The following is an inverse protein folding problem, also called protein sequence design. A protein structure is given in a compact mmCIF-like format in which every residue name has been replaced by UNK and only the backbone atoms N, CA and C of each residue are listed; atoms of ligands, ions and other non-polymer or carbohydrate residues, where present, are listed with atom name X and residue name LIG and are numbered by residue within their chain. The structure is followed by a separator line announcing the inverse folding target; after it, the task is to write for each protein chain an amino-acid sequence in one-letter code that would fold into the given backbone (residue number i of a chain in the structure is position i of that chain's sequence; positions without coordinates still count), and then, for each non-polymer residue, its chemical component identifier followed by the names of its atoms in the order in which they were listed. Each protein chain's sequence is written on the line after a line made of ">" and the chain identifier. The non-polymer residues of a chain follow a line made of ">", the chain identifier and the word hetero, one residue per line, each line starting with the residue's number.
data_IF_595915715778
#
_entry.id   IF_595915715778
#
_cell.length_a   1.000
_cell.length_b   1.000
_cell.length_c   1.000
_cell.angle_alpha   90.00
_cell.angle_beta   90.00
_cell.angle_gamma   90.00
#
_symmetry.space_group_name_H-M   'P 1'
#
loop_
_entity.id
_entity.type
_entity.pdbx_description
1 polymer ?
#
# COMPACT_ATOMS: atom_id res chain seq x y z
N UNK A 1 14.38 -29.04 5.83
CA UNK A 1 14.60 -28.04 6.73
C UNK A 1 13.49 -27.03 6.05
N UNK A 2 12.36 -26.66 6.73
CA UNK A 2 10.98 -25.68 5.79
C UNK A 2 11.51 -24.62 6.12
N UNK A 3 11.55 -23.47 5.58
CA UNK A 3 11.39 -21.87 6.33
C UNK A 3 10.31 -21.59 6.05
N UNK A 4 9.93 -20.04 6.83
CA UNK A 4 9.21 -19.24 6.91
C UNK A 4 9.40 -17.77 6.33
N UNK A 5 8.24 -16.96 6.36
CA UNK A 5 8.44 -15.82 5.63
C UNK A 5 9.53 -14.77 6.80
N UNK A 6 10.70 -14.51 6.62
CA UNK A 6 11.59 -13.06 6.97
C UNK A 6 12.99 -14.49 8.20
N UNK A 7 12.98 -15.85 7.44
CA UNK A 7 13.84 -16.63 8.01
C UNK A 7 14.92 -16.18 7.18
N UNK A 8 16.34 -15.75 7.72
CA UNK A 8 17.43 -15.98 7.48
C UNK A 8 18.35 -16.88 7.29
N UNK A 9 18.97 -17.26 6.16
CA UNK A 9 19.19 -18.46 6.45
C UNK A 9 20.98 -18.37 5.68
N UNK A 10 21.81 -19.99 5.58
CA UNK A 10 22.92 -19.46 4.89
C UNK A 10 23.51 -20.82 3.99
N UNK A 11 24.25 -20.90 2.85
CA UNK A 11 24.71 -21.76 2.07
C UNK A 11 26.29 -21.61 2.08
N UNK A 12 26.55 -22.63 2.12
CA UNK A 12 28.39 -22.25 2.26
C UNK A 12 28.90 -22.58 0.38
N UNK A 13 29.13 -22.03 -0.68
CA UNK A 13 29.43 -22.13 -1.81
C UNK A 13 31.11 -21.24 -1.92
N UNK A 14 32.03 -22.27 -2.49
CA UNK A 14 33.18 -21.82 -2.52
C UNK A 14 33.97 -21.24 -1.75
N UNK A 15 33.99 -22.16 -0.36
CA UNK A 15 34.20 -21.47 1.22
C UNK A 15 33.82 -20.06 1.47
N UNK A 16 32.50 -19.49 0.90
CA UNK A 16 32.26 -18.46 0.71
C UNK A 16 30.60 -18.68 1.56
N UNK A 17 29.96 -17.83 2.50
CA UNK A 17 28.31 -17.54 3.25
C UNK A 17 27.77 -16.87 2.28
N UNK A 18 26.83 -17.27 1.79
CA UNK A 18 25.88 -16.78 1.13
C UNK A 18 24.29 -16.81 1.83
N UNK A 19 24.27 -15.77 2.28
CA UNK A 19 23.20 -15.21 3.11
C UNK A 19 21.83 -15.31 2.37
N UNK A 20 20.96 -15.89 2.69
CA UNK A 20 19.46 -15.49 1.74
C UNK A 20 18.51 -15.28 2.79
N UNK A 21 16.96 -14.07 2.81
CA UNK A 21 16.17 -14.24 3.66
C UNK A 21 14.93 -14.65 2.84
N UNK A 22 14.25 -15.19 3.59
CA UNK A 22 12.64 -15.59 2.59
C UNK A 22 12.00 -14.38 3.03
N UNK A 23 11.52 -14.03 1.47
CA UNK A 23 10.54 -12.75 1.52
C UNK A 23 9.03 -13.16 1.57
N UNK A 24 9.31 -14.20 0.27
CA UNK A 24 7.52 -15.31 0.38
C UNK A 24 7.72 -16.36 0.46
N UNK A 25 7.03 -17.19 0.59
CA UNK A 25 6.77 -18.66 0.28
C UNK A 25 5.49 -18.93 -0.31
N UNK A 26 5.61 -19.45 -1.83
CA UNK A 26 4.85 -19.89 -2.25
C UNK A 26 4.38 -21.61 -2.02
N UNK A 27 3.37 -22.28 -1.68
CA UNK A 27 3.19 -23.26 -1.41
C UNK A 27 2.68 -23.95 -2.18
N UNK A 28 1.50 -22.93 -3.26
CA UNK A 28 1.34 -24.03 -4.97
C UNK A 28 2.62 -24.28 -6.07
N UNK A 29 3.63 -23.37 -5.78
CA UNK A 29 4.47 -23.54 -7.02
C UNK A 29 5.70 -24.54 -6.07
N UNK A 30 5.54 -24.53 -4.74
CA UNK A 30 6.65 -25.03 -3.72
C UNK A 30 8.09 -23.67 -3.96
N UNK A 31 7.72 -22.89 -3.79
CA UNK A 31 8.62 -22.20 -4.00
C UNK A 31 8.87 -21.15 -2.79
N UNK A 32 10.31 -20.55 -2.87
CA UNK A 32 10.54 -19.85 -1.81
C UNK A 32 11.03 -18.24 -2.75
N UNK A 33 10.24 -17.42 -2.55
CA UNK A 33 11.01 -16.16 -3.03
C UNK A 33 12.15 -15.16 -1.93
N UNK A 34 13.25 -15.67 -2.30
CA UNK A 34 14.14 -14.99 -1.69
C UNK A 34 15.19 -13.33 -1.96
N UNK A 35 15.34 -12.84 -0.74
CA UNK A 35 16.46 -11.69 -1.13
C UNK A 35 17.81 -12.51 -0.69
N UNK A 36 18.98 -12.07 -1.51
CA UNK A 36 20.06 -12.49 -1.41
C UNK A 36 21.04 -11.40 -1.39
N UNK A 37 22.11 -11.60 0.11
CA UNK A 37 23.09 -10.77 0.22
C UNK A 37 24.41 -10.93 -0.24
N UNK A 38 25.18 -9.91 -0.10
CA UNK A 38 26.71 -10.08 -0.74
C UNK A 38 27.22 -11.52 -0.31
N UNK A 39 28.06 -12.43 -0.74
CA UNK A 39 28.67 -13.47 0.14
C UNK A 39 30.29 -12.94 0.66
N UNK A 40 29.78 -13.49 1.89
CA UNK A 40 31.45 -12.63 2.88
C UNK A 40 31.72 -14.05 3.33
N UNK A 41 33.29 -14.07 3.34
CA UNK A 41 34.29 -14.98 4.20
C UNK A 41 34.06 -15.41 5.45
N UNK A 42 32.74 -14.69 6.27
CA UNK A 42 33.15 -14.64 7.58
C UNK A 42 31.44 -14.78 7.95
N UNK A 43 30.90 -15.21 8.80
CA UNK A 43 29.35 -14.79 9.13
C UNK A 43 29.01 -13.94 9.66
N UNK A 44 28.35 -13.16 9.71
CA UNK A 44 28.54 -11.67 10.69
C UNK A 44 27.67 -12.26 11.46
N UNK A 45 27.41 -10.85 12.27
CA UNK A 45 27.19 -10.84 14.11
C UNK A 45 25.89 -10.88 13.11
N UNK A 46 24.78 -11.84 14.17
CA UNK A 46 23.05 -11.87 14.16
C UNK A 46 22.48 -10.65 14.33
N UNK A 47 23.40 -9.46 15.00
CA UNK A 47 22.36 -7.98 15.13
C UNK A 47 22.44 -7.33 14.38
N UNK A 48 23.59 -7.84 13.34
CA UNK A 48 23.76 -6.59 12.42
C UNK A 48 23.38 -6.92 10.80
N UNK A 49 22.72 -7.74 10.84
CA UNK A 49 22.13 -8.18 9.82
C UNK A 49 21.45 -7.51 8.87
N UNK A 50 20.69 -6.40 9.55
CA UNK A 50 20.17 -5.06 8.81
C UNK A 50 21.07 -4.48 8.09
N UNK A 51 21.97 -4.38 8.59
CA UNK A 51 23.15 -3.37 7.61
C UNK A 51 24.07 -4.28 6.60
N UNK A 52 23.35 -5.52 6.24
CA UNK A 52 23.93 -6.15 5.01
C UNK A 52 23.82 -5.82 3.77
N UNK A 53 25.01 -5.65 3.45
CA UNK A 53 24.26 -5.37 1.39
C UNK A 53 24.08 -6.06 0.92
N UNK A 54 22.28 -5.87 0.31
CA UNK A 54 21.80 -6.47 -0.51
C UNK A 54 22.39 -6.49 -2.17
N UNK A 55 22.30 -7.61 -2.71
CA UNK A 55 23.24 -7.93 -4.08
C UNK A 55 22.04 -8.79 -4.67
N UNK A 56 20.95 -9.34 -4.40
CA UNK A 56 19.84 -9.32 -5.34
C UNK A 56 18.50 -9.34 -4.44
N UNK A 57 17.79 -8.38 -4.94
CA UNK A 57 16.67 -8.09 -4.26
C UNK A 57 15.50 -9.22 -4.34
N UNK A 58 15.47 -10.15 -5.33
CA UNK A 58 14.39 -11.23 -5.49
C UNK A 58 15.08 -12.42 -6.56
N UNK A 59 14.87 -13.30 -5.85
CA UNK A 59 14.60 -14.55 -7.15
C UNK A 59 14.01 -15.57 -6.59
N UNK A 60 12.82 -16.17 -7.01
CA UNK A 60 12.82 -17.18 -7.20
C UNK A 60 13.34 -18.92 -6.75
N UNK A 61 13.57 -19.66 -6.32
CA UNK A 61 13.85 -20.41 -5.70
C UNK A 61 13.16 -21.86 -5.38
N UNK A 62 13.21 -23.18 -5.86
CA UNK A 62 12.57 -24.11 -5.46
C UNK A 62 12.84 -24.73 -4.06
N UNK A 63 11.76 -25.01 -2.66
CA UNK A 63 12.56 -25.35 -1.75
C UNK A 63 13.60 -26.35 -1.52
N UNK A 64 13.54 -27.03 -2.64
CA UNK A 64 14.92 -28.33 -2.37
C UNK A 64 16.41 -27.67 -2.95
N UNK A 65 15.79 -26.29 -3.97
CA UNK A 65 17.50 -25.80 -4.61
C UNK A 65 18.31 -25.26 -3.67
N UNK A 66 18.58 -25.29 -2.51
CA UNK A 66 19.85 -24.88 -1.88
C UNK A 66 20.56 -26.20 -0.88
N UNK A 67 21.37 -26.34 -1.19
CA UNK A 67 22.48 -27.28 -0.86
C UNK A 67 22.83 -27.11 0.76
N UNK A 68 22.40 -27.84 1.56
CA UNK A 68 22.65 -28.13 2.74
C UNK A 68 22.14 -26.35 3.73
N UNK A 69 21.07 -25.77 3.65
CA UNK A 69 20.85 -24.40 3.88
C UNK A 69 21.02 -24.27 5.85
N UNK A 70 21.65 -23.76 6.48
CA UNK A 70 21.37 -23.54 7.60
C UNK A 70 20.58 -21.80 8.42
N UNK A 71 19.62 -22.26 9.23
CA UNK A 71 19.09 -21.28 9.75
C UNK A 71 19.99 -20.89 10.32
N UNK A 72 20.06 -19.16 9.98
CA UNK A 72 21.04 -18.14 10.82
C UNK A 72 20.04 -17.51 11.80
N UNK A 73 19.04 -17.18 11.70
CA UNK A 73 18.05 -16.17 11.93
C UNK A 73 16.63 -15.84 11.67
N UNK A 74 16.31 -15.46 12.81
CA UNK A 74 14.57 -15.41 12.52
C UNK A 74 14.32 -13.55 12.26
N UNK A 75 13.87 -12.96 11.34
CA UNK A 75 13.58 -12.12 11.43
C UNK A 75 11.55 -11.80 10.86
N UNK A 76 11.54 -10.27 10.75
CA UNK A 76 10.75 -10.19 9.79
C UNK A 76 11.09 -9.15 8.82
N UNK A 77 9.78 -9.75 7.74
CA UNK A 77 10.37 -8.95 6.53
C UNK A 77 9.62 -7.81 6.33
N UNK A 78 10.50 -6.75 6.06
CA UNK A 78 9.67 -5.35 5.69
C UNK A 78 9.46 -4.89 4.67
N UNK A 79 8.98 -3.90 4.46
CA UNK A 79 8.38 -3.55 2.96
C UNK A 79 8.96 -3.20 1.85
N UNK A 80 10.16 -2.33 2.47
CA UNK A 80 11.46 -2.30 1.42
C UNK A 80 12.16 -3.22 0.89
N UNK A 81 12.27 -3.85 1.76
CA UNK A 81 12.54 -5.52 1.21
C UNK A 81 11.98 -6.62 0.01
N UNK A 82 10.63 -6.17 -0.43
CA UNK A 82 9.25 -6.64 -1.25
C UNK A 82 9.44 -5.76 -2.24
N UNK A 83 10.49 -4.87 -2.55
CA UNK A 83 10.35 -3.94 -3.81
C UNK A 83 10.69 -4.94 -5.09
N UNK A 84 11.80 -5.96 -4.76
CA UNK A 84 12.15 -6.94 -6.48
C UNK A 84 10.83 -8.12 -5.80
N UNK A 85 10.11 -8.74 -5.13
CA UNK A 85 9.33 -9.39 -5.31
C UNK A 85 8.04 -8.94 -6.28
N UNK A 86 7.71 -7.40 -5.86
CA UNK A 86 6.58 -6.97 -6.11
C UNK A 86 6.43 -6.71 -8.10
N UNK A 87 7.93 -6.12 -8.23
CA UNK A 87 8.60 -6.21 -9.67
C UNK A 87 8.21 -7.66 -10.38
N UNK A 88 8.70 -8.69 -9.63
CA UNK A 88 8.44 -10.23 -10.14
C UNK A 88 7.26 -10.38 -10.54
N UNK A 89 6.38 -10.06 -9.62
CA UNK A 89 4.72 -10.13 -9.87
C UNK A 89 3.77 -9.40 -10.92
N UNK A 90 4.64 -8.41 -11.16
CA UNK A 90 4.02 -7.19 -12.38
C UNK A 90 4.72 -7.91 -13.90
N UNK A 91 6.05 -8.67 -13.88
CA UNK A 91 6.66 -9.05 -14.67
C UNK A 91 5.84 -10.33 -15.20
N UNK A 92 5.77 -11.30 -14.24
CA UNK A 92 4.84 -12.51 -14.54
C UNK A 92 3.59 -12.00 -14.63
N UNK A 93 3.03 -11.31 -14.47
CA UNK A 93 1.26 -11.11 -14.51
C UNK A 93 0.57 -12.14 -13.58
N UNK A 94 0.92 -12.56 -12.61
CA UNK A 94 0.20 -13.36 -11.72
C UNK A 94 -0.72 -12.44 -10.72
N UNK A 95 -1.65 -12.16 -11.65
CA UNK A 95 -2.64 -11.39 -10.92
C UNK A 95 -3.04 -11.29 -9.41
N UNK A 96 -3.78 -12.67 -9.58
CA UNK A 96 -4.19 -13.53 -7.83
C UNK A 96 -3.19 -13.00 -7.10
N UNK A 97 -2.21 -13.09 -6.84
CA UNK A 97 -1.07 -12.65 -5.99
C UNK A 97 -0.69 -11.22 -6.21
N UNK A 98 -0.91 -10.58 -6.99
CA UNK A 98 -1.14 -9.16 -7.07
C UNK A 98 -2.28 -8.56 -5.90
N UNK A 99 -3.41 -9.01 -6.52
CA UNK A 99 -4.38 -8.52 -5.99
C UNK A 99 -4.47 -8.84 -4.11
N UNK A 100 -3.80 -10.26 -3.97
CA UNK A 100 -3.74 -10.58 -2.60
C UNK A 100 -2.62 -9.63 -1.93
N UNK A 101 -1.27 -9.36 -2.21
CA UNK A 101 -0.66 -8.29 -1.76
C UNK A 101 -0.98 -6.63 -1.60
N UNK A 102 -1.91 -6.37 -2.31
CA UNK A 102 -2.58 -4.98 -2.54
C UNK A 102 -3.51 -4.51 -1.44
N UNK A 103 -4.76 -5.91 -1.47
CA UNK A 103 -5.47 -6.64 -0.18
C UNK A 103 -4.69 -6.07 1.24
N UNK A 104 -3.75 -6.95 1.16
CA UNK A 104 -2.79 -7.02 2.63
C UNK A 104 -2.83 -5.61 2.69
N UNK A 105 -2.16 -4.91 1.75
CA UNK A 105 -1.74 -3.52 2.17
C UNK A 105 -3.01 -2.29 2.56
N UNK A 106 -3.95 -2.68 1.33
CA UNK A 106 -4.96 -1.97 1.54
C UNK A 106 -5.57 -2.11 3.23
N UNK A 107 -5.63 -3.32 3.93
CA UNK A 107 -5.73 -3.80 4.87
C UNK A 107 -5.29 -3.10 6.02
N UNK A 108 -4.07 -2.98 6.10
CA UNK A 108 -3.11 -2.87 6.88
C UNK A 108 -2.90 -1.14 6.79
N UNK A 109 -3.25 -0.50 5.86
CA UNK A 109 -3.59 0.79 5.84
C UNK A 109 -4.84 1.55 6.08
N UNK A 110 -5.81 0.35 7.00
CA UNK A 110 -7.33 0.61 7.47
C UNK A 110 -6.91 0.79 8.59
N UNK A 111 -6.27 -0.58 8.84
CA UNK A 111 -6.09 -0.59 10.86
C UNK A 111 -5.23 0.38 11.19
N UNK A 112 -4.39 1.15 10.22
CA UNK A 112 -3.59 2.29 10.93
C UNK A 112 -4.83 3.71 10.23
N UNK A 113 -5.28 3.97 9.69
CA UNK A 113 -6.52 4.88 9.62
C UNK A 113 -7.46 4.74 10.99
N UNK A 114 -7.78 3.48 11.40
CA UNK A 114 -8.36 3.53 12.73
C UNK A 114 -7.70 4.18 14.20
N UNK A 115 -6.15 3.71 13.74
CA UNK A 115 -5.31 4.48 14.77
C UNK A 115 -4.77 5.67 14.90
N UNK A 116 -5.79 6.58 14.18
CA UNK A 116 -5.67 7.96 13.39
C UNK A 116 -3.46 8.55 12.73
N UNK A 117 -3.19 7.50 12.57
CA UNK A 117 -1.85 6.96 11.83
C UNK A 117 -1.84 7.75 10.39
N UNK A 118 -2.54 8.61 10.16
CA UNK A 118 -2.53 9.02 8.74
C UNK A 118 -1.37 9.08 7.59
N UNK A 119 -0.27 9.31 8.32
CA UNK A 119 1.09 9.62 7.20
C UNK A 119 1.22 8.12 7.18
N UNK A 120 1.31 6.97 8.02
CA UNK A 120 1.40 5.56 7.96
C UNK A 120 0.46 4.63 6.83
N UNK A 121 -0.92 5.28 7.54
CA UNK A 121 -1.92 4.54 6.28
C UNK A 121 -2.07 4.91 5.01
N UNK A 122 -1.50 6.09 4.70
CA UNK A 122 -1.48 6.69 3.33
C UNK A 122 0.13 6.16 2.93
N UNK A 123 1.02 6.06 3.15
CA UNK A 123 1.89 5.13 2.56
C UNK A 123 1.69 3.61 2.27
N UNK A 124 0.52 2.87 3.32
CA UNK A 124 0.08 1.73 2.58
C UNK A 124 -0.73 1.62 1.97
N UNK A 125 -1.64 2.67 2.00
CA UNK A 125 -2.50 2.84 0.35
C UNK A 125 -2.09 3.01 -0.37
N UNK A 126 -0.93 3.97 -0.92
CA UNK A 126 0.46 4.02 -1.75
C UNK A 126 0.56 2.73 -2.29
N UNK A 127 1.69 1.86 -1.80
CA UNK A 127 1.43 0.34 -1.68
C UNK A 127 0.57 -0.33 -2.89
N UNK A 128 -0.49 -0.08 -2.32
CA UNK A 128 -1.96 -0.92 -2.63
C UNK A 128 -1.97 -0.23 -3.97
N UNK A 129 -2.22 0.89 -4.35
CA UNK A 129 -2.54 1.47 -5.45
C UNK A 129 -1.10 1.26 -6.30
N UNK A 130 -0.35 1.31 -5.61
CA UNK A 130 1.09 1.08 -7.05
C UNK A 130 0.71 -0.54 -7.66
N UNK A 131 0.79 -1.52 -6.48
CA UNK A 131 -0.20 -2.80 -7.25
C UNK A 131 -0.93 -2.79 -7.69
N UNK A 132 -2.23 -2.51 -7.48
CA UNK A 132 -3.23 -2.33 -8.13
C UNK A 132 -4.10 -1.15 -8.02
N UNK A 133 -3.92 -0.54 -9.48
CA UNK A 133 -3.55 0.77 -9.80
C UNK A 133 -5.81 1.24 -9.96
N UNK A 134 -6.40 0.15 -10.03
CA UNK A 134 -7.68 0.23 -9.81
C UNK A 134 -8.26 -0.10 -9.05
N UNK A 135 -7.57 -0.59 -7.33
CA UNK A 135 -8.25 -0.47 -6.49
C UNK A 135 -8.97 0.69 -5.87
N UNK A 136 -9.53 1.28 -6.01
CA UNK A 136 -10.82 2.62 -6.22
C UNK A 136 -10.68 3.06 -4.18
N UNK A 137 -10.99 1.85 -3.56
CA UNK A 137 -11.02 1.96 -2.46
C UNK A 137 -9.83 1.97 -1.55
N UNK A 138 -8.68 1.81 -2.09
CA UNK A 138 -7.69 2.38 -1.20
C UNK A 138 -7.32 3.92 -2.01
N UNK A 139 -7.83 4.80 -3.04
CA UNK A 139 -7.76 5.71 -3.37
C UNK A 139 -8.97 6.62 -3.08
N UNK A 140 -9.89 6.12 -2.40
CA UNK A 140 -10.58 7.01 -1.53
C UNK A 140 -10.03 7.08 0.07
N UNK A 141 -9.65 6.21 0.20
CA UNK A 141 -9.85 5.84 1.72
C UNK A 141 -7.68 6.92 2.29
N UNK A 142 -6.98 7.02 1.16
CA UNK A 142 -5.68 7.77 1.54
C UNK A 142 -6.09 9.20 0.81
N UNK A 143 -7.18 9.75 0.83
CA UNK A 143 -7.86 10.67 -0.05
C UNK A 143 -8.75 11.48 1.31
N UNK A 144 -8.88 9.90 2.25
CA UNK A 144 -9.65 10.99 3.48
C UNK A 144 -8.79 11.13 4.56
N UNK A 145 -7.64 10.12 4.24
CA UNK A 145 -6.56 10.49 5.24
C UNK A 145 -6.10 11.70 5.36
N UNK A 146 -5.70 11.85 3.71
CA UNK A 146 -5.06 13.30 3.71
C UNK A 146 -6.17 14.60 4.00
N UNK A 147 -7.51 14.34 3.79
CA UNK A 147 -8.40 15.38 4.31
C UNK A 147 -8.39 15.67 5.78
N UNK A 148 -7.76 14.30 6.43
CA UNK A 148 -7.85 14.53 7.98
C UNK A 148 -6.38 15.39 8.42
N UNK A 149 -5.38 15.13 7.28
CA UNK A 149 -4.25 15.73 7.59
C UNK A 149 -4.16 17.45 6.90
N UNK A 150 -5.58 17.63 6.63
CA UNK A 150 -5.81 19.51 5.44
C UNK A 150 -5.01 19.39 4.30
N UNK A 151 -4.62 18.13 3.29
CA UNK A 151 -4.22 18.00 2.43
C UNK A 151 -5.15 18.03 1.50
N UNK A 152 -5.55 18.90 1.13
CA UNK A 152 -6.86 19.01 0.78
C UNK A 152 -6.86 19.43 -0.68
N UNK A 153 -6.04 19.57 -1.39
CA UNK A 153 -5.93 19.45 -2.97
C UNK A 153 -5.44 18.19 -3.49
N UNK A 154 -4.08 17.60 -2.73
CA UNK A 154 -3.70 16.33 -2.85
C UNK A 154 -4.84 14.93 -2.67
N UNK A 155 -5.80 16.06 -1.49
CA UNK A 155 -6.91 14.38 -1.69
C UNK A 155 -7.97 14.16 -3.09
N UNK A 156 -8.55 15.75 -3.39
CA UNK A 156 -8.96 15.90 -4.19
C UNK A 156 -8.46 15.25 -5.93
N UNK A 157 -7.46 14.98 -5.79
CA UNK A 157 -6.18 14.65 -6.96
C UNK A 157 -6.63 13.27 -6.47
N UNK A 158 -6.68 12.00 -5.57
CA UNK A 158 -6.99 10.75 -5.22
C UNK A 158 -8.12 10.93 -6.06
N UNK A 159 -9.43 11.50 -4.97
CA UNK A 159 -10.72 11.42 -5.58
C UNK A 159 -10.86 11.54 -7.10
N UNK A 160 -10.43 12.06 -7.84
CA UNK A 160 -10.71 12.60 -9.06
C UNK A 160 -10.12 10.75 -9.49
N UNK A 161 -8.90 10.76 -9.23
CA UNK A 161 -7.90 9.78 -9.78
C UNK A 161 -9.27 8.39 -9.62
N UNK A 162 -9.75 8.46 -8.30
CA UNK A 162 -11.04 7.10 -7.84
C UNK A 162 -12.59 7.40 -8.74
N UNK A 163 -12.76 8.22 -8.70
CA UNK A 163 -13.68 8.67 -9.87
C UNK A 163 -13.77 8.27 -11.50
N UNK A 164 -12.37 8.02 -11.92
CA UNK A 164 -12.17 7.39 -13.58
C UNK A 164 -12.52 6.05 -13.20
N UNK A 165 -12.12 5.39 -11.96
CA UNK A 165 -12.73 4.24 -12.48
C UNK A 165 -14.20 3.38 -11.54
N UNK A 166 -14.73 4.48 -10.86
CA UNK A 166 -16.12 4.52 -9.78
C UNK A 166 -16.77 5.68 -10.24
N UNK A 167 -17.32 5.83 -11.17
CA UNK A 167 -17.48 7.47 -11.84
C UNK A 167 -18.98 7.61 -10.99
N UNK A 168 -19.67 7.08 -10.23
CA UNK A 168 -20.88 7.70 -9.57
C UNK A 168 -20.77 7.26 -8.22
N UNK A 169 -19.97 7.46 -7.53
CA UNK A 169 -19.44 7.60 -6.17
C UNK A 169 -19.70 8.80 -5.58
N UNK A 170 -20.85 8.96 -5.16
CA UNK A 170 -21.46 10.16 -4.47
C UNK A 170 -20.75 11.01 -3.25
N UNK A 171 -20.07 9.61 -2.76
CA UNK A 171 -19.39 10.13 -1.30
C UNK A 171 -17.92 10.94 -2.00
N UNK A 172 -17.14 10.16 -3.17
CA UNK A 172 -15.83 10.60 -3.72
C UNK A 172 -16.31 12.14 -4.13
N UNK A 173 -17.45 12.74 -4.61
CA UNK A 173 -18.02 13.47 -5.06
C UNK A 173 -18.26 14.62 -4.40
N UNK A 174 -19.05 14.03 -3.42
CA UNK A 174 -18.79 14.88 -2.27
C UNK A 174 -18.09 15.74 -1.57
N UNK A 175 -17.07 14.77 -1.00
CA UNK A 175 -15.86 14.85 -0.10
C UNK A 175 -14.97 15.60 -0.71
N UNK A 176 -14.91 15.92 -2.56
CA UNK A 176 -14.19 16.73 -3.27
C UNK A 176 -14.47 18.06 -3.29
N UNK A 177 -15.97 18.56 -2.86
CA UNK A 177 -17.06 19.44 -2.80
C UNK A 177 -16.38 20.29 -1.05
N UNK A 178 -16.41 19.12 -0.12
CA UNK A 178 -15.80 19.76 1.32
C UNK A 178 -14.14 19.95 0.97
N UNK A 179 -13.50 19.27 0.05
CA UNK A 179 -12.35 20.16 0.06
C UNK A 179 -11.84 20.98 -0.13
N UNK A 180 -12.95 21.62 -1.16
CA UNK A 180 -13.49 23.16 -2.13
C UNK A 180 -13.91 24.04 -1.25
N UNK A 181 -14.98 23.83 -0.07
CA UNK A 181 -14.73 24.63 0.91
C UNK A 181 -14.21 24.82 1.96
N UNK A 182 -13.25 24.08 2.37
CA UNK A 182 -11.98 24.10 2.69
C UNK A 182 -11.14 24.83 2.36
N UNK A 183 -10.55 24.95 1.17
CA UNK A 183 -10.42 25.51 0.20
C UNK A 183 -10.54 27.32 0.35
N UNK A 184 -11.63 27.27 0.43
CA UNK A 184 -12.85 28.39 0.17
C UNK A 184 -12.94 29.04 -1.42
N UNK A 185 -12.89 27.78 -2.12
CA UNK A 185 -14.27 28.08 -3.15
C UNK A 185 -15.04 27.27 -3.23
N UNK A 186 -15.77 28.25 -2.92
CA UNK A 186 -17.53 28.26 -3.11
C UNK A 186 -18.31 27.94 -4.25
N UNK A 187 -17.59 28.30 -4.57
CA UNK A 187 -18.06 28.28 -6.42
C UNK A 187 -18.35 26.26 -6.81
N UNK A 188 -16.67 26.32 -6.72
CA UNK A 188 -16.51 24.58 -6.92
C UNK A 188 -17.34 23.97 -5.93
N UNK A 189 -17.25 23.98 -4.84
CA UNK A 189 -17.83 23.25 -3.60
C UNK A 189 -19.18 23.40 -4.20
N UNK A 190 -20.17 24.27 -4.50
CA UNK A 190 -21.48 24.20 -4.88
C UNK A 190 -21.64 23.15 -6.03
N UNK A 191 -20.99 23.65 -7.00
CA UNK A 191 -20.91 22.64 -8.15
C UNK A 191 -20.80 21.12 -7.77
N UNK A 192 -19.54 20.57 -6.89
CA UNK A 192 -19.96 19.14 -6.17
C UNK A 192 -21.00 18.70 -5.55
N UNK A 193 -21.77 19.00 -4.80
CA UNK A 193 -22.27 19.05 -3.87
C UNK A 193 -23.49 18.83 -5.11
N UNK A 194 -24.23 19.87 -5.74
CA UNK A 194 -24.69 19.39 -7.08
C UNK A 194 -25.03 18.17 -7.53
N UNK A 195 -23.60 18.16 -7.96
CA UNK A 195 -22.91 16.91 -8.95
C UNK A 195 -23.14 15.68 -8.01
N UNK A 196 -23.36 15.43 -6.68
CA UNK A 196 -23.52 14.57 -5.65
C UNK A 196 -24.59 14.17 -5.71
N UNK A 197 -25.49 15.43 -5.55
CA UNK A 197 -27.15 15.28 -5.53
C UNK A 197 -27.88 14.62 -7.11
N UNK A 198 -27.26 14.83 -8.04
CA UNK A 198 -27.21 14.22 -9.31
C UNK A 198 -27.18 13.04 -9.67
N UNK A 199 -26.03 12.13 -8.83
CA UNK A 199 -25.81 11.05 -8.39
C UNK A 199 -26.69 10.06 -7.66
N UNK A 200 -27.04 10.84 -6.30
CA UNK A 200 -28.08 10.32 -5.71
C UNK A 200 -28.64 11.39 -5.13
N UNK A 201 -29.77 11.52 -5.42
CA UNK A 201 -30.71 13.09 -5.23
C UNK A 201 -31.09 12.76 -3.57
N UNK A 202 -30.69 11.34 -3.20
CA UNK A 202 -31.31 11.49 -1.02
C UNK A 202 -29.76 11.83 -0.45
N UNK A 203 -28.99 11.86 -1.43
CA UNK A 203 -27.52 12.38 -0.15
C UNK A 203 -27.79 13.23 0.66
N UNK A 204 -28.19 13.54 2.14
CA UNK A 204 -28.04 14.10 2.91
C UNK A 204 -27.27 15.44 3.32
N UNK A 205 -26.20 14.80 3.31
CA UNK A 205 -24.91 15.95 3.63
C UNK A 205 -24.90 17.06 1.94
N UNK A 206 -24.97 16.78 0.93
CA UNK A 206 -24.95 17.42 0.70
C UNK A 206 -25.89 18.27 0.04
N UNK A 207 -27.41 18.09 0.71
CA UNK A 207 -28.81 18.69 0.72
C UNK A 207 -28.13 20.06 1.73
N UNK A 208 -27.96 19.61 3.12
CA UNK A 208 -27.15 20.15 3.99
C UNK A 208 -26.23 21.13 3.58
N UNK A 209 -25.27 20.93 3.24
CA UNK A 209 -24.57 21.63 2.95
C UNK A 209 -24.98 23.19 1.91
N UNK A 210 -25.63 22.64 0.89
CA UNK A 210 -26.20 24.02 -0.23
C UNK A 210 -26.89 24.75 0.78
N UNK A 211 -28.15 24.26 1.27
CA UNK A 211 -28.65 25.09 2.07
C UNK A 211 -27.93 26.19 3.31
N UNK A 212 -27.21 25.51 3.60
CA UNK A 212 -26.00 26.63 4.70
C UNK A 212 -25.09 27.34 3.85
N UNK A 213 -25.05 27.05 2.72
CA UNK A 213 -24.40 28.43 1.52
C UNK A 213 -25.28 29.45 1.15
N UNK A 214 -26.70 28.84 1.28
CA UNK A 214 -27.68 30.20 0.21
C UNK A 214 -28.02 30.47 1.48
N UNK A 215 -27.82 30.38 3.24
CA UNK A 215 -28.44 31.18 4.24
C UNK A 215 -26.79 31.86 5.08
N UNK A 216 -26.32 32.25 4.15
CA UNK A 216 -25.01 32.74 4.89
C UNK A 216 -25.48 34.20 6.02
N UNK A 217 -26.69 34.11 6.48
CA UNK A 217 -26.99 35.34 7.36
C UNK A 217 -26.97 35.03 8.92
N UNK A 218 -26.67 32.97 8.91
CA UNK A 218 -26.78 32.31 10.73
C UNK A 218 -25.93 32.37 10.95
N UNK A 219 -24.50 32.64 10.37
CA UNK A 219 -23.37 31.88 10.93
C UNK A 219 -23.03 33.41 11.74
N UNK A 220 -22.56 33.16 12.76
CA UNK A 220 -22.20 34.44 13.77
C UNK A 220 -22.03 33.44 15.08
#
# INVERSE_FOLDING_TARGET
>A
MEFTEGDIFYTIIENKYHLHKVLKVDPDFNTYHVLGYSPSDKLPDPEKCDDLTVFIYHFPIDKGGFENPVLFRKSIVRDEELMGYHEYLRQTQNIDSIIQEATRYFHEGYALTDQKKHEEAIEKYSKAIDLFPTLYEALDNRAFCKMDLGRWQEAIDDFNLSLTIHPYSALAVFSIGECYLKLGDLISAKQYFNRALAIDPDHEPSKVFLQRMDEPSKVR
#
